data_IF_644560272782
#
_entry.id   IF_644560272782
#
_cell.length_a   1.000
_cell.length_b   1.000
_cell.length_c   1.000
_cell.angle_alpha   90.00
_cell.angle_beta   90.00
_cell.angle_gamma   90.00
#
_symmetry.space_group_name_H-M   'P 1'
#
loop_
_entity.id
_entity.type
_entity.pdbx_description
1 polymer ?
#
# COMPACT_ATOMS: atom_id res chain seq x y z
N UNK A 1 -15.52 0.82 12.15
CA UNK A 1 -16.08 0.08 11.06
C UNK A 1 -15.09 -1.20 11.06
N UNK A 2 -15.98 -2.40 11.59
CA UNK A 2 -15.13 -3.82 11.77
C UNK A 2 -14.80 -4.26 9.73
N UNK A 3 -14.07 -4.29 9.58
CA UNK A 3 -13.45 -5.04 8.31
C UNK A 3 -13.35 -6.93 8.66
N UNK A 4 -13.50 -7.14 7.30
CA UNK A 4 -13.88 -8.85 7.71
C UNK A 4 -13.32 -9.28 6.09
N UNK A 5 -12.23 -10.68 6.55
CA UNK A 5 -11.82 -11.22 5.08
C UNK A 5 -12.33 -12.38 4.78
N UNK A 6 -13.16 -12.36 3.36
CA UNK A 6 -14.03 -13.76 3.16
C UNK A 6 -13.43 -13.85 1.44
N UNK A 7 -14.25 -15.07 1.16
CA UNK A 7 -13.57 -15.51 -0.48
C UNK A 7 -15.14 -15.90 -0.99
N UNK A 8 -15.25 -15.45 -2.27
CA UNK A 8 -15.94 -16.09 -2.92
C UNK A 8 -16.00 -17.63 -3.23
N UNK A 9 -16.95 -18.23 -2.84
CA UNK A 9 -17.38 -19.72 -3.03
C UNK A 9 -17.75 -20.18 -4.58
N UNK A 10 -19.09 -19.07 -4.77
CA UNK A 10 -19.62 -19.48 -5.90
C UNK A 10 -20.83 -18.11 -5.99
N UNK A 11 -21.47 -18.18 -7.61
CA UNK A 11 -22.99 -17.55 -7.48
C UNK A 11 -23.44 -18.47 -8.24
N UNK A 12 -24.84 -18.44 -7.47
CA UNK A 12 -25.69 -19.86 -8.17
C UNK A 12 -27.20 -18.64 -9.52
N UNK A 13 -27.66 -19.73 -9.91
CA UNK A 13 -28.39 -19.39 -10.97
C UNK A 13 -29.56 -18.13 -10.76
N UNK A 14 -29.96 -17.79 -9.52
CA UNK A 14 -30.64 -16.46 -9.35
C UNK A 14 -29.71 -15.71 -8.40
N UNK A 15 -28.47 -15.68 -9.38
CA UNK A 15 -27.52 -14.42 -9.03
C UNK A 15 -27.16 -14.38 -7.23
N UNK A 16 -27.32 -15.07 -6.67
CA UNK A 16 -27.39 -15.24 -5.04
C UNK A 16 -25.27 -15.57 -4.94
N UNK A 17 -24.74 -14.97 -4.40
CA UNK A 17 -23.01 -14.76 -3.71
C UNK A 17 -22.95 -15.32 -3.11
N UNK A 18 -22.31 -16.78 -2.97
CA UNK A 18 -21.61 -17.53 -1.67
C UNK A 18 -20.56 -17.07 -1.56
N UNK A 19 -20.20 -16.85 -0.33
CA UNK A 19 -19.33 -16.36 0.37
C UNK A 19 -18.61 -17.60 1.64
N UNK A 20 -17.33 -17.76 1.74
CA UNK A 20 -16.83 -18.62 2.70
C UNK A 20 -17.16 -18.02 3.97
N UNK A 21 -17.08 -18.47 5.66
CA UNK A 21 -16.99 -17.58 6.33
C UNK A 21 -16.46 -16.77 6.96
N UNK A 22 -16.52 -15.68 7.21
CA UNK A 22 -15.45 -14.04 6.96
C UNK A 22 -14.78 -14.77 7.74
N UNK A 23 -13.41 -14.22 8.08
CA UNK A 23 -12.69 -14.18 9.13
C UNK A 23 -11.82 -12.38 9.95
N UNK A 24 -11.50 -12.16 11.00
CA UNK A 24 -10.97 -11.30 11.22
C UNK A 24 -9.42 -11.29 12.26
N UNK A 25 -8.57 -11.06 11.89
CA UNK A 25 -7.36 -11.11 12.61
C UNK A 25 -6.92 -12.82 12.60
N UNK A 26 -7.72 -14.00 11.19
CA UNK A 26 -7.30 -14.76 10.95
C UNK A 26 -8.12 -16.03 11.66
N UNK A 27 -8.90 -15.53 12.71
CA UNK A 27 -10.39 -16.59 13.04
C UNK A 27 -11.65 -16.31 12.33
N UNK A 28 -12.43 -17.13 12.21
CA UNK A 28 -13.67 -17.29 11.66
C UNK A 28 -14.63 -16.36 12.43
N UNK A 29 -15.30 -15.38 12.08
CA UNK A 29 -16.30 -14.53 12.58
C UNK A 29 -17.90 -14.75 12.11
N UNK A 30 -18.41 -14.85 12.94
CA UNK A 30 -20.12 -14.64 12.62
C UNK A 30 -20.50 -13.26 12.58
N UNK A 31 -21.05 -13.25 11.22
CA UNK A 31 -21.67 -11.75 11.11
C UNK A 31 -23.16 -12.09 11.09
N UNK A 32 -23.63 -10.87 11.69
CA UNK A 32 -25.64 -10.75 11.54
C UNK A 32 -25.83 -10.75 10.10
N UNK A 33 -26.87 -11.33 10.30
CA UNK A 33 -28.02 -11.35 8.93
C UNK A 33 -29.10 -10.31 9.52
N UNK A 34 -29.65 -9.99 8.09
CA UNK A 34 -30.33 -8.63 7.81
C UNK A 34 -29.62 -7.70 7.52
N UNK A 35 -28.26 -7.27 7.55
CA UNK A 35 -27.70 -6.18 7.68
C UNK A 35 -27.43 -6.12 6.39
N UNK A 36 -26.99 -4.62 5.78
CA UNK A 36 -26.30 -4.53 4.41
C UNK A 36 -24.90 -4.52 4.89
N UNK A 37 -23.88 -4.95 4.46
CA UNK A 37 -22.77 -4.83 4.18
C UNK A 37 -22.35 -4.14 2.87
N UNK A 38 -21.04 -3.03 3.08
CA UNK A 38 -20.53 -3.22 1.81
C UNK A 38 -18.99 -3.72 1.07
N UNK A 39 -18.97 -4.50 -0.15
CA UNK A 39 -18.59 -5.47 0.03
C UNK A 39 -17.56 -5.10 -1.05
N UNK A 40 -16.08 -5.12 -1.06
CA UNK A 40 -14.77 -5.16 -1.99
C UNK A 40 -14.77 -6.15 -2.37
N UNK A 41 -14.63 -6.33 -4.00
CA UNK A 41 -14.40 -7.38 -4.53
C UNK A 41 -12.50 -6.66 -5.24
N UNK A 42 -11.64 -7.82 -4.77
CA UNK A 42 -10.37 -7.78 -5.34
C UNK A 42 -9.68 -8.51 -6.53
N UNK A 43 -10.26 -7.59 -7.47
CA UNK A 43 -9.98 -8.87 -8.99
C UNK A 43 -8.81 -8.18 -9.95
N UNK A 44 -8.44 -9.26 -11.06
CA UNK A 44 -7.36 -8.76 -11.94
C UNK A 44 -8.11 -7.42 -12.57
N UNK A 45 -9.53 -7.36 -12.98
CA UNK A 45 -10.07 -6.33 -13.74
C UNK A 45 -10.34 -4.79 -12.82
N UNK A 46 -9.38 -4.86 -11.46
CA UNK A 46 -9.84 -3.81 -10.60
C UNK A 46 -10.15 -4.30 -9.32
N UNK A 47 -10.68 -2.93 -8.61
CA UNK A 47 -11.28 -3.11 -7.55
C UNK A 47 -13.09 -2.74 -7.81
N UNK A 48 -14.23 -3.45 -6.94
CA UNK A 48 -15.65 -3.61 -7.36
C UNK A 48 -16.28 -3.33 -6.10
N UNK A 49 -17.42 -2.88 -5.95
CA UNK A 49 -17.94 -2.91 -4.77
C UNK A 49 -19.41 -2.57 -5.03
N UNK A 50 -20.35 -3.30 -4.17
CA UNK A 50 -21.32 -3.39 -3.92
C UNK A 50 -21.56 -3.23 -2.42
N UNK A 51 -23.40 -2.99 -2.05
CA UNK A 51 -23.67 -3.66 -1.19
C UNK A 51 -24.97 -4.68 -0.98
N UNK A 52 -24.53 -5.53 -0.24
CA UNK A 52 -24.81 -7.18 -0.39
C UNK A 52 -25.64 -6.67 0.99
N UNK A 53 -26.39 -7.38 1.08
CA UNK A 53 -27.44 -8.32 2.45
C UNK A 53 -27.55 -9.92 2.65
N UNK A 54 -26.97 -10.52 4.12
CA UNK A 54 -26.79 -11.77 4.31
C UNK A 54 -27.84 -12.27 4.38
N UNK A 55 -28.55 -13.04 3.44
CA UNK A 55 -30.26 -13.43 3.57
C UNK A 55 -30.04 -15.25 4.14
N UNK A 56 -28.74 -15.46 4.35
CA UNK A 56 -28.84 -16.81 4.68
C UNK A 56 -27.48 -17.26 5.14
N UNK A 57 -27.56 -18.57 6.13
CA UNK A 57 -26.51 -19.27 6.31
C UNK A 57 -27.03 -20.58 6.02
N UNK A 58 -25.68 -21.60 5.52
CA UNK A 58 -25.93 -22.92 4.88
C UNK A 58 -24.62 -23.40 5.05
N UNK A 59 -24.65 -24.63 4.77
CA UNK A 59 -23.65 -25.47 4.20
C UNK A 59 -23.57 -26.36 2.91
N UNK A 60 -22.36 -26.03 2.37
CA UNK A 60 -22.81 -26.67 1.02
C UNK A 60 -21.28 -27.76 0.94
N UNK A 61 -21.22 -28.96 0.46
CA UNK A 61 -20.47 -29.48 0.28
C UNK A 61 -19.67 -29.83 1.75
N UNK A 62 -20.21 -29.52 2.52
CA UNK A 62 -19.48 -29.63 4.48
C UNK A 62 -19.19 -28.31 4.25
N UNK A 63 -19.05 -27.31 3.53
CA UNK A 63 -18.58 -26.24 4.25
C UNK A 63 -19.62 -25.14 4.44
N UNK A 64 -19.63 -24.42 5.38
CA UNK A 64 -20.28 -23.33 6.30
C UNK A 64 -19.88 -22.34 5.41
N UNK A 65 -21.12 -21.78 4.59
CA UNK A 65 -21.36 -20.73 3.80
C UNK A 65 -22.09 -19.42 4.44
N UNK A 66 -22.32 -18.24 3.70
CA UNK A 66 -23.20 -17.35 3.50
C UNK A 66 -23.45 -17.18 2.32
N UNK A 67 -24.97 -17.16 2.18
CA UNK A 67 -25.21 -15.96 1.09
C UNK A 67 -25.45 -14.84 1.00
N UNK A 68 -25.03 -14.37 0.01
CA UNK A 68 -25.54 -12.54 -0.29
C UNK A 68 -26.22 -12.40 -1.02
N UNK A 69 -27.16 -11.47 -1.09
CA UNK A 69 -27.94 -10.54 -2.08
C UNK A 69 -27.60 -9.48 -2.11
N UNK A 70 -27.31 -9.31 -3.81
CA UNK A 70 -26.99 -7.56 -3.79
C UNK A 70 -28.08 -6.80 -3.78
N UNK A 71 -27.98 -5.68 -2.93
CA UNK A 71 -28.73 -4.65 -2.83
C UNK A 71 -28.51 -3.11 -3.09
N UNK A 72 -27.44 -2.97 -4.00
CA UNK A 72 -27.25 -2.53 -4.80
C UNK A 72 -26.51 -2.96 -6.40
N UNK A 73 -26.15 -1.89 -7.18
CA UNK A 73 -25.47 -2.43 -8.40
C UNK A 73 -23.70 -2.47 -8.21
N UNK A 74 -22.98 -3.42 -8.77
CA UNK A 74 -21.71 -3.50 -8.96
C UNK A 74 -21.19 -2.06 -9.09
N UNK A 75 -20.61 -1.07 -8.62
CA UNK A 75 -19.75 -0.22 -8.84
C UNK A 75 -18.41 -0.53 -9.34
N UNK A 76 -17.22 0.04 -9.79
CA UNK A 76 -15.71 -0.09 -10.22
C UNK A 76 -15.39 0.55 -9.12
N UNK A 77 -14.23 1.08 -8.27
CA UNK A 77 -13.66 1.77 -7.07
C UNK A 77 -12.45 2.04 -7.58
N UNK A 78 -11.95 3.17 -7.66
CA UNK A 78 -10.76 3.78 -7.62
C UNK A 78 -10.12 4.35 -6.55
N UNK A 79 -9.30 3.18 -5.62
CA UNK A 79 -9.01 3.64 -4.20
C UNK A 79 -7.62 4.47 -4.47
N UNK A 80 -6.97 4.40 -5.61
CA UNK A 80 -5.27 4.61 -5.86
C UNK A 80 -5.46 6.27 -6.24
N UNK A 81 -4.68 7.49 -5.79
CA UNK A 81 -4.86 8.64 -6.17
C UNK A 81 -4.16 8.33 -7.78
N UNK A 82 -2.49 8.32 -7.12
CA UNK A 82 -1.50 7.47 -7.95
C UNK A 82 -1.17 6.50 -8.53
N UNK A 83 -0.88 5.78 -10.06
CA UNK A 83 -0.34 4.58 -10.65
C UNK A 83 1.01 4.16 -9.77
N UNK A 84 1.06 3.11 -9.49
CA UNK A 84 2.26 2.12 -8.86
C UNK A 84 2.89 1.79 -9.71
N UNK A 85 4.08 2.23 -9.22
CA UNK A 85 4.77 1.26 -10.48
C UNK A 85 6.23 0.24 -10.02
N UNK A 86 6.17 -0.80 -10.55
CA UNK A 86 6.94 -1.96 -9.76
C UNK A 86 8.71 -1.45 -10.29
N UNK A 87 9.49 -1.22 -9.90
CA UNK A 87 11.03 -1.03 -9.74
C UNK A 87 11.69 -1.73 -8.70
N UNK A 88 13.22 -1.60 -8.68
CA UNK A 88 13.99 -1.49 -7.53
C UNK A 88 15.12 -0.73 -7.83
N UNK A 89 15.13 0.21 -6.53
CA UNK A 89 15.75 0.92 -6.52
C UNK A 89 15.96 1.22 -4.55
N UNK A 90 17.73 1.33 -4.98
CA UNK A 90 17.92 1.37 -3.38
C UNK A 90 17.50 2.63 -2.86
N UNK A 91 17.26 2.66 -1.56
CA UNK A 91 16.79 3.79 -0.41
C UNK A 91 17.45 3.77 0.69
N UNK A 92 17.90 4.88 1.32
CA UNK A 92 18.13 4.75 2.96
C UNK A 92 17.64 5.76 3.64
N UNK A 93 17.29 5.01 4.42
CA UNK A 93 16.18 5.65 5.89
C UNK A 93 16.35 5.18 7.00
N UNK A 94 16.20 7.36 7.47
CA UNK A 94 16.61 7.37 8.30
C UNK A 94 15.81 7.59 9.80
N UNK A 95 15.25 7.06 10.85
CA UNK A 95 14.07 7.30 11.90
C UNK A 95 14.20 8.74 12.37
N UNK A 96 13.33 9.53 12.40
CA UNK A 96 13.10 10.75 12.78
C UNK A 96 12.13 11.45 13.98
N UNK A 97 12.59 11.94 14.71
CA UNK A 97 11.06 13.09 15.54
C UNK A 97 10.40 13.54 14.58
N UNK A 98 9.17 13.34 15.33
CA UNK A 98 8.10 13.96 14.87
C UNK A 98 7.90 15.52 14.66
N UNK A 99 8.82 16.45 15.22
CA UNK A 99 9.24 17.80 15.54
C UNK A 99 10.25 18.18 14.34
N UNK A 100 11.10 17.29 14.06
CA UNK A 100 11.71 17.28 13.03
C UNK A 100 10.82 17.11 11.37
N UNK A 101 10.04 16.17 11.87
CA UNK A 101 9.67 15.67 10.26
C UNK A 101 8.18 16.60 10.20
N UNK A 102 7.79 17.34 11.11
CA UNK A 102 7.30 18.48 10.86
C UNK A 102 7.71 19.84 10.39
N UNK A 103 9.02 20.45 10.19
CA UNK A 103 9.73 21.43 10.12
C UNK A 103 9.21 22.00 8.69
N UNK A 104 8.95 23.24 8.34
CA UNK A 104 8.39 23.45 7.11
C UNK A 104 9.21 23.33 6.00
N UNK A 105 10.58 23.55 6.04
CA UNK A 105 10.92 22.94 4.41
C UNK A 105 12.28 22.06 4.64
N UNK A 106 12.66 21.06 3.12
CA UNK A 106 13.33 20.08 3.59
C UNK A 106 14.61 21.03 3.65
N UNK A 107 15.16 22.12 3.63
CA UNK A 107 16.04 22.95 4.48
C UNK A 107 16.42 22.44 5.55
N UNK A 108 15.43 23.26 6.46
CA UNK A 108 15.89 22.84 7.53
C UNK A 108 15.53 21.60 8.44
N UNK A 109 15.00 20.51 7.69
CA UNK A 109 15.31 19.37 8.36
C UNK A 109 16.60 18.75 7.97
N UNK A 110 17.11 18.79 6.60
CA UNK A 110 18.65 18.52 6.67
C UNK A 110 19.47 19.42 7.51
N UNK A 111 19.16 20.31 7.96
CA UNK A 111 20.28 21.25 8.82
C UNK A 111 20.23 20.57 9.93
N UNK A 112 18.97 20.45 10.34
CA UNK A 112 18.95 19.24 11.91
C UNK A 112 19.20 18.04 11.56
N UNK A 113 19.46 17.38 10.84
CA UNK A 113 20.03 16.12 10.35
C UNK A 113 21.71 16.35 10.18
N UNK A 114 22.30 17.41 9.58
CA UNK A 114 23.40 17.77 10.01
C UNK A 114 24.23 17.47 11.28
N UNK A 115 23.11 18.34 12.41
CA UNK A 115 23.92 18.65 13.68
C UNK A 115 23.40 17.35 14.53
N UNK A 116 22.17 16.53 14.12
CA UNK A 116 21.79 15.71 15.47
C UNK A 116 21.63 14.28 14.60
N UNK A 117 21.33 14.15 13.05
CA UNK A 117 21.32 12.96 12.99
C UNK A 117 21.58 11.42 13.54
N UNK A 118 22.79 12.03 13.86
CA UNK A 118 23.38 10.61 14.38
C UNK A 118 22.82 10.22 15.82
N UNK A 119 22.17 11.28 16.61
CA UNK A 119 21.35 10.61 17.59
C UNK A 119 20.07 10.14 17.43
N UNK A 120 19.63 10.07 15.81
CA UNK A 120 18.31 9.27 15.74
C UNK A 120 18.25 7.97 15.48
N UNK A 121 19.60 7.21 15.76
CA UNK A 121 19.75 6.12 15.26
C UNK A 121 20.21 5.71 13.83
N UNK A 122 20.70 4.57 13.40
CA UNK A 122 21.31 4.00 12.55
C UNK A 122 20.76 4.32 11.43
N UNK A 123 21.01 4.91 9.99
CA UNK A 123 20.19 4.76 8.83
C UNK A 123 19.99 3.36 8.35
N UNK A 124 18.67 2.51 7.98
CA UNK A 124 18.19 1.31 7.60
C UNK A 124 18.76 1.52 5.77
N UNK A 125 19.43 0.55 4.96
CA UNK A 125 19.66 0.46 3.86
C UNK A 125 18.52 -0.54 3.08
N UNK A 126 17.26 -0.46 1.84
CA UNK A 126 16.49 -1.32 1.27
C UNK A 126 16.50 -1.10 -0.11
N UNK A 127 15.27 -1.46 -0.22
CA UNK A 127 15.26 -1.55 -1.94
C UNK A 127 13.53 -1.18 -1.88
N UNK A 128 13.53 0.03 -2.52
CA UNK A 128 12.28 0.45 -2.90
C UNK A 128 11.81 -0.65 -3.94
N UNK A 129 10.53 -1.30 -3.66
CA UNK A 129 9.86 -2.85 -4.87
C UNK A 129 8.60 -2.15 -5.37
N UNK A 130 7.85 -0.96 -5.06
CA UNK A 130 7.27 -0.09 -5.99
C UNK A 130 6.91 1.33 -4.87
N UNK A 131 7.05 2.18 -6.37
CA UNK A 131 6.49 3.58 -6.24
C UNK A 131 5.82 4.33 -6.41
N UNK A 132 5.17 5.44 -6.03
CA UNK A 132 3.88 6.29 -6.86
C UNK A 132 3.74 7.53 -5.95
N UNK A 133 3.20 8.42 -6.92
CA UNK A 133 3.53 9.97 -6.21
C UNK A 133 2.59 10.40 -5.10
N UNK A 134 2.83 8.91 -4.37
CA UNK A 134 1.77 9.08 -2.98
C UNK A 134 2.95 8.22 -2.31
N UNK A 135 4.14 7.91 -2.71
CA UNK A 135 4.62 7.02 -1.64
C UNK A 135 5.20 5.76 -2.23
N UNK A 136 6.27 4.78 -1.16
CA UNK A 136 6.52 3.86 -1.91
C UNK A 136 6.38 2.50 -0.74
N UNK A 137 6.82 1.03 -1.37
CA UNK A 137 6.84 0.16 -0.37
C UNK A 137 8.15 -0.36 -0.79
N UNK A 138 9.08 -0.28 0.50
CA UNK A 138 10.15 -1.14 0.37
C UNK A 138 10.87 -2.19 0.99
N UNK A 139 11.73 -2.91 0.81
CA UNK A 139 12.09 -4.28 1.83
C UNK A 139 13.68 -3.68 2.43
N UNK A 140 13.76 -4.18 3.62
CA UNK A 140 15.08 -4.23 3.91
C UNK A 140 14.85 -5.35 5.00
N UNK A 141 16.64 -5.81 5.63
CA UNK A 141 17.00 -6.46 6.29
C UNK A 141 16.71 -6.10 7.84
N UNK A 142 16.54 -5.12 8.10
CA UNK A 142 16.32 -4.71 9.71
C UNK A 142 15.03 -3.77 9.11
N UNK A 143 14.20 -3.83 10.57
CA UNK A 143 13.15 -2.88 10.90
C UNK A 143 13.71 -1.69 11.02
N UNK A 144 12.95 -0.72 10.56
CA UNK A 144 12.88 1.13 10.70
C UNK A 144 12.17 1.52 12.04
N UNK A 145 13.45 1.19 12.87
CA UNK A 145 12.68 2.08 14.11
C UNK A 145 12.31 2.77 14.56
N UNK A 146 11.05 3.29 13.99
CA UNK A 146 10.60 4.73 14.19
C UNK A 146 8.78 4.53 14.82
N UNK A 147 8.43 5.59 15.54
CA UNK A 147 6.94 5.46 15.83
C UNK A 147 6.49 6.40 14.64
N UNK A 148 6.54 6.40 14.15
CA UNK A 148 6.01 7.30 12.66
C UNK A 148 6.75 7.90 11.30
N UNK A 149 7.70 8.81 11.97
CA UNK A 149 8.46 9.44 11.07
C UNK A 149 9.83 8.65 10.35
N UNK A 150 10.14 8.98 9.25
CA UNK A 150 11.52 8.83 8.71
C UNK A 150 12.23 9.74 7.34
N UNK A 151 13.08 10.29 7.48
CA UNK A 151 13.45 10.64 6.03
C UNK A 151 14.32 9.13 5.22
N UNK A 152 13.63 9.44 3.96
CA UNK A 152 14.24 8.59 2.92
C UNK A 152 14.92 9.72 2.47
N UNK A 153 16.05 8.96 1.30
CA UNK A 153 16.82 9.24 0.65
C UNK A 153 17.00 7.95 -0.52
N UNK A 154 16.53 8.53 -2.07
CA UNK A 154 16.66 7.66 -2.91
C UNK A 154 17.03 8.47 -4.14
N UNK A 155 17.98 7.74 -5.42
CA UNK A 155 18.39 8.11 -6.86
C UNK A 155 17.02 8.01 -7.83
N UNK A 156 16.60 8.74 -8.23
CA UNK A 156 16.00 8.47 -9.78
C UNK A 156 16.90 9.10 -10.98
N UNK A 157 17.11 7.84 -11.73
CA UNK A 157 17.80 7.70 -12.43
C UNK A 157 17.45 6.89 -13.91
N UNK A 158 16.86 7.62 -15.19
CA UNK A 158 16.77 7.63 -16.59
C UNK A 158 18.18 8.27 -17.17
N UNK A 159 17.80 7.83 -18.66
CA UNK A 159 18.59 8.89 -19.13
C UNK A 159 18.66 9.89 -19.28
N UNK A 160 17.86 11.09 -19.04
CA UNK A 160 17.08 11.87 -19.27
C UNK A 160 17.14 11.95 -17.89
N UNK A 161 17.26 11.84 -16.73
CA UNK A 161 16.91 12.42 -15.56
C UNK A 161 18.12 11.56 -14.13
N UNK A 162 18.76 12.31 -13.50
CA UNK A 162 19.48 12.01 -12.52
C UNK A 162 19.65 12.98 -11.74
N UNK A 163 18.41 12.25 -10.21
CA UNK A 163 18.42 12.93 -9.26
C UNK A 163 18.14 12.40 -7.92
N UNK A 164 18.68 12.72 -7.08
CA UNK A 164 18.25 12.24 -5.87
C UNK A 164 17.18 13.10 -5.11
N UNK A 165 16.32 12.46 -4.59
CA UNK A 165 15.09 12.64 -4.13
C UNK A 165 15.42 12.15 -2.69
N UNK A 166 15.30 13.52 -1.40
CA UNK A 166 14.83 13.73 0.10
C UNK A 166 13.45 13.86 0.31
N UNK A 167 12.81 13.22 0.87
CA UNK A 167 11.35 12.62 1.22
C UNK A 167 11.14 12.41 2.61
N UNK A 168 10.58 13.41 3.34
CA UNK A 168 10.02 12.98 4.55
C UNK A 168 8.90 12.18 4.41
N UNK A 169 8.71 10.97 4.89
CA UNK A 169 7.78 9.86 5.03
C UNK A 169 7.04 9.31 6.64
N UNK A 170 5.78 8.97 6.37
CA UNK A 170 5.18 8.24 7.01
C UNK A 170 5.07 6.87 7.40
N UNK A 171 5.19 5.70 8.31
CA UNK A 171 4.99 4.93 8.02
C UNK A 171 3.82 4.40 8.30
N UNK A 172 3.08 3.90 7.08
CA UNK A 172 1.64 3.17 7.23
C UNK A 172 1.77 1.96 7.37
N UNK A 173 2.52 0.62 7.31
CA UNK A 173 2.89 -0.25 7.57
C UNK A 173 3.66 -1.36 7.65
N UNK A 174 4.44 -1.85 8.79
CA UNK A 174 5.45 -2.46 8.20
C UNK A 174 5.21 -4.47 8.67
N UNK A 175 5.27 -5.18 7.78
CA UNK A 175 5.40 -6.76 7.61
C UNK A 175 6.56 -7.11 7.88
N UNK A 176 6.53 -8.48 8.64
CA UNK A 176 7.77 -9.12 8.60
C UNK A 176 7.39 -10.00 7.36
N UNK A 177 8.04 -10.86 6.39
CA UNK A 177 8.42 -11.87 5.41
C UNK A 177 9.38 -12.78 6.29
N UNK A 178 8.79 -13.51 6.49
CA UNK A 178 9.60 -15.02 7.21
C UNK A 178 10.10 -15.50 6.27
N UNK A 179 9.66 -15.99 5.07
CA UNK A 179 10.30 -16.84 4.19
C UNK A 179 11.09 -16.36 3.57
N UNK A 180 11.33 -14.71 3.41
CA UNK A 180 12.52 -14.43 2.55
C UNK A 180 13.10 -13.25 3.90
N UNK A 181 13.04 -13.63 5.24
CA UNK A 181 13.32 -13.16 6.23
C UNK A 181 13.93 -11.42 5.79
N UNK A 182 12.94 -10.62 5.46
CA UNK A 182 13.08 -9.42 5.51
C UNK A 182 11.48 -8.93 5.68
N UNK A 183 12.14 -7.19 6.15
CA UNK A 183 10.69 -6.48 6.43
C UNK A 183 10.11 -5.53 4.90
N UNK A 184 9.17 -5.74 5.24
CA UNK A 184 8.37 -4.80 4.12
C UNK A 184 7.88 -3.81 4.97
N UNK A 185 7.82 -2.91 4.22
CA UNK A 185 7.69 -1.21 4.57
C UNK A 185 6.69 -0.85 3.55
N UNK A 186 5.75 0.07 4.41
CA UNK A 186 4.85 0.85 3.13
C UNK A 186 4.90 2.09 3.83
N UNK A 187 5.04 3.08 3.20
CA UNK A 187 5.68 4.56 3.86
C UNK A 187 4.42 5.11 2.90
N UNK A 188 3.78 6.91 3.14
CA UNK A 188 3.54 7.79 2.51
C UNK A 188 4.48 9.14 2.14
N UNK A 189 4.50 9.81 1.46
CA UNK A 189 5.18 11.05 1.11
C UNK A 189 4.61 11.99 1.69
N UNK A 190 5.39 12.80 2.21
CA UNK A 190 5.15 13.84 2.61
C UNK A 190 6.27 15.07 2.38
N UNK A 191 5.58 15.51 1.38
CA UNK A 191 6.44 16.43 0.25
C UNK A 191 6.68 17.85 1.09
N UNK A 192 7.47 18.28 1.32
CA UNK A 192 7.73 19.88 1.61
C UNK A 192 7.67 20.54 0.67
N UNK A 193 8.38 19.93 -0.64
CA UNK A 193 8.19 20.90 -2.48
C UNK A 193 7.33 20.10 -3.19
N UNK A 194 6.67 21.27 -4.07
CA UNK A 194 5.29 20.37 -4.85
C UNK A 194 5.99 19.42 -5.73
N UNK A 195 7.67 20.40 -6.35
CA UNK A 195 7.96 19.52 -7.53
C UNK A 195 8.68 18.21 -7.22
N UNK A 196 9.13 17.95 -6.25
CA UNK A 196 9.47 16.25 -6.04
C UNK A 196 8.22 15.56 -5.86
N UNK A 197 6.98 15.70 -5.88
CA UNK A 197 5.56 14.68 -6.37
C UNK A 197 5.90 14.83 -8.16
N UNK A 198 6.28 15.85 -8.68
CA UNK A 198 6.36 15.45 -9.97
C UNK A 198 7.85 15.12 -10.91
N UNK A 199 7.88 15.18 -10.34
CA UNK A 199 9.51 14.25 -10.39
C UNK A 199 9.13 13.06 -10.41
N UNK A 200 8.95 12.54 -9.63
CA UNK A 200 8.53 11.01 -9.29
C UNK A 200 7.39 10.35 -10.06
N UNK A 201 6.44 11.12 -10.18
CA UNK A 201 5.31 11.08 -11.36
C UNK A 201 5.87 10.84 -13.01
N UNK A 202 6.64 12.00 -13.47
CA UNK A 202 7.67 12.19 -14.56
C UNK A 202 8.18 10.65 -14.68
N UNK A 203 9.33 10.63 -13.64
CA UNK A 203 9.99 9.24 -13.85
C UNK A 203 9.38 8.12 -13.74
N UNK A 204 8.08 7.48 -12.75
CA UNK A 204 7.54 6.61 -13.49
C UNK A 204 6.95 6.22 -14.74
N UNK A 205 6.05 7.62 -15.23
CA UNK A 205 5.84 7.41 -16.63
C UNK A 205 6.73 7.17 -17.81
N UNK A 206 8.36 7.70 -18.19
CA UNK A 206 8.92 7.79 -18.27
C UNK A 206 9.50 5.67 -18.43
N UNK A 207 9.68 5.43 -17.03
CA UNK A 207 10.67 4.42 -17.08
C UNK A 207 9.43 3.07 -17.48
N UNK A 208 8.02 3.37 -17.22
CA UNK A 208 7.28 2.53 -17.72
C UNK A 208 6.89 2.34 -19.24
N UNK A 209 7.27 3.32 -19.96
CA UNK A 209 7.45 3.93 -21.73
C UNK A 209 8.55 3.07 -22.09
N UNK A 210 9.35 3.33 -21.07
CA UNK A 210 10.82 2.30 -21.50
C UNK A 210 10.43 1.01 -21.67
N UNK A 211 9.62 0.64 -20.64
CA UNK A 211 9.58 -1.43 -20.44
C UNK A 211 8.63 -1.40 -21.35
N UNK A 212 7.55 -0.75 -21.65
CA UNK A 212 6.73 -0.94 -23.12
C UNK A 212 7.32 -1.48 -24.30
N UNK A 213 8.52 -0.07 -24.52
CA UNK A 213 9.12 0.02 -25.98
C UNK A 213 9.86 -1.05 -25.77
N UNK A 214 11.11 -2.44 -24.44
CA UNK A 214 11.39 -3.45 -25.10
C UNK A 214 10.57 -4.62 -24.97
N UNK A 215 9.38 -4.31 -24.56
CA UNK A 215 8.57 -5.25 -24.71
C UNK A 215 7.79 -5.94 -26.04
N UNK A 216 7.88 -4.79 -26.90
CA UNK A 216 7.62 -4.78 -28.40
C UNK A 216 8.23 -4.98 -29.49
N UNK A 217 9.83 -5.27 -29.41
CA UNK A 217 10.60 -4.80 -29.52
C UNK A 217 11.51 -6.39 -29.68
#
# INVERSE_FOLDING_TARGET
>A
KNNYISSVFGVTKNEEILFHIPTRGGHTVTVPMNINFDVVFNTRAGMFQLSVEITKRGKLENFPIYVFEPSSKLQKVQRRDYYRFNCLLPIKVLPIPEDVALLPSMTLVEDDLEKYGNTYGDPVEGNIVDISGGGARFKSRHEVQTERYMYCSFVLSTPNLNKIINVISRKVKVEYDSENNVYIHRIEFLFKEPDDREIIIKYIFDEERRLRKKEQG
#
